data_IF_563265145282
#
_entry.id   IF_563265145282
#
_cell.length_a   1.000
_cell.length_b   1.000
_cell.length_c   1.000
_cell.angle_alpha   90.00
_cell.angle_beta   90.00
_cell.angle_gamma   90.00
#
_symmetry.space_group_name_H-M   'P 1'
#
loop_
_entity.id
_entity.type
_entity.pdbx_description
1 polymer ?
#
# COMPACT_ATOMS: atom_id res chain seq x y z
N UNK A 1 32.76 10.63 -13.25
CA UNK A 1 31.48 10.76 -12.93
C UNK A 1 31.32 9.27 -12.26
N UNK A 2 31.56 8.67 -11.11
CA UNK A 2 31.17 7.52 -9.99
C UNK A 2 31.00 7.87 -9.14
N UNK A 3 29.98 7.63 -8.92
CA UNK A 3 28.79 7.70 -7.40
C UNK A 3 28.30 6.05 -7.28
N UNK A 4 29.77 6.50 -6.30
CA UNK A 4 29.49 4.46 -5.61
C UNK A 4 28.35 4.29 -5.39
N UNK A 5 27.75 5.07 -4.69
CA UNK A 5 26.83 5.09 -3.23
C UNK A 5 25.56 5.07 -4.34
N UNK A 6 25.30 5.29 -5.79
CA UNK A 6 23.97 5.61 -6.37
C UNK A 6 23.11 4.08 -6.51
N UNK A 7 22.14 4.36 -6.33
CA UNK A 7 20.80 3.18 -6.77
C UNK A 7 20.67 2.93 -7.86
N UNK A 8 20.87 1.85 -8.46
CA UNK A 8 20.31 1.36 -9.85
C UNK A 8 18.82 1.47 -9.97
N UNK A 9 18.06 1.82 -10.51
CA UNK A 9 16.43 2.04 -10.66
C UNK A 9 16.48 0.97 -11.92
N UNK A 10 15.21 -0.07 -12.12
CA UNK A 10 14.66 -0.95 -12.98
C UNK A 10 13.18 -0.72 -12.75
N UNK A 11 12.82 -0.70 -14.18
CA UNK A 11 10.95 -1.16 -14.50
C UNK A 11 11.13 -2.35 -15.41
N UNK A 12 10.68 -3.44 -15.01
CA UNK A 12 9.92 -4.46 -15.39
C UNK A 12 11.59 -5.05 -15.97
N UNK A 13 12.64 -5.48 -15.14
CA UNK A 13 14.02 -5.08 -15.97
C UNK A 13 14.67 -5.03 -16.48
N UNK A 14 14.42 -3.80 -16.80
CA UNK A 14 15.19 -2.79 -17.73
C UNK A 14 15.64 -1.75 -16.76
N UNK A 15 16.80 -1.92 -17.18
CA UNK A 15 17.76 -0.43 -16.29
C UNK A 15 17.36 0.42 -16.85
N UNK A 16 16.73 1.86 -15.88
CA UNK A 16 16.52 3.05 -16.74
C UNK A 16 17.28 4.14 -16.16
N UNK A 17 17.98 3.98 -15.10
CA UNK A 17 19.19 4.80 -14.37
C UNK A 17 19.41 4.44 -13.15
N UNK A 18 20.09 5.77 -12.36
CA UNK A 18 20.43 6.05 -11.05
C UNK A 18 20.25 6.61 -10.23
N UNK A 19 19.89 6.84 -9.16
CA UNK A 19 19.24 7.76 -7.90
C UNK A 19 20.35 7.67 -6.68
N UNK A 20 20.70 9.55 -6.46
CA UNK A 20 21.84 9.09 -5.34
C UNK A 20 20.80 9.24 -3.91
N UNK A 21 19.85 9.51 -3.67
CA UNK A 21 18.81 9.47 -2.98
C UNK A 21 17.73 8.54 -2.93
N UNK A 22 17.89 7.37 -2.95
CA UNK A 22 17.05 6.05 -3.34
C UNK A 22 15.66 6.02 -1.98
N UNK A 23 16.04 6.37 -0.66
CA UNK A 23 14.70 6.17 0.21
C UNK A 23 13.97 7.54 0.21
N UNK A 24 14.41 8.39 -0.30
CA UNK A 24 13.63 9.77 -1.23
C UNK A 24 12.12 9.25 -1.98
N UNK A 25 13.05 8.69 -2.85
CA UNK A 25 12.44 8.18 -4.28
C UNK A 25 11.50 6.99 -4.28
N UNK A 26 11.74 6.08 -2.83
CA UNK A 26 10.98 4.91 -2.64
C UNK A 26 9.39 5.52 -1.31
N UNK A 27 9.94 6.45 -0.88
CA UNK A 27 8.68 6.91 -0.18
C UNK A 27 8.06 7.55 -1.02
N UNK A 28 8.60 8.57 -2.25
CA UNK A 28 7.43 9.18 -2.70
C UNK A 28 6.94 8.17 -3.94
N UNK A 29 7.63 7.16 -4.45
CA UNK A 29 6.38 6.09 -5.13
C UNK A 29 5.78 5.43 -4.51
N UNK A 30 6.10 5.09 -3.34
CA UNK A 30 4.62 4.16 -2.27
C UNK A 30 3.94 5.15 -1.81
N UNK A 31 4.09 6.23 -1.65
CA UNK A 31 2.69 7.46 -1.44
C UNK A 31 2.28 7.74 -3.04
N UNK A 32 2.50 7.65 -3.86
CA UNK A 32 1.81 7.48 -5.05
C UNK A 32 1.24 6.04 -5.49
N UNK A 33 1.76 5.48 -5.43
CA UNK A 33 0.83 4.31 -5.14
C UNK A 33 -0.37 4.10 -3.86
N UNK A 34 -0.29 4.47 -2.62
CA UNK A 34 -0.81 4.72 -1.78
C UNK A 34 -2.42 5.66 -2.12
N UNK A 35 -2.14 6.98 -2.93
CA UNK A 35 -2.98 7.62 -3.05
C UNK A 35 -3.56 7.92 -4.24
N UNK A 36 -3.28 5.96 -4.55
CA UNK A 36 -4.32 5.90 -5.96
C UNK A 36 -3.65 6.53 -7.52
N UNK A 37 -2.75 7.46 -7.27
CA UNK A 37 -1.94 8.00 -8.74
C UNK A 37 -1.44 6.97 -9.17
N UNK A 38 -0.45 5.41 -8.31
CA UNK A 38 -0.15 4.27 -9.33
C UNK A 38 -1.28 3.53 -8.94
N UNK A 39 -1.21 2.49 -9.75
CA UNK A 39 -1.78 1.35 -9.26
C UNK A 39 -1.29 0.64 -8.22
N UNK A 40 -2.25 0.15 -7.24
CA UNK A 40 -2.01 -0.76 -6.19
C UNK A 40 -1.63 -1.99 -6.39
N UNK A 41 -1.41 -2.72 -7.76
CA UNK A 41 -1.08 -3.64 -8.27
C UNK A 41 0.53 -3.84 -8.63
N UNK A 42 1.12 -2.43 -8.72
CA UNK A 42 2.43 -2.36 -9.15
C UNK A 42 3.61 -3.00 -7.81
N UNK A 43 4.62 -3.51 -8.12
CA UNK A 43 5.50 -4.14 -7.03
C UNK A 43 6.76 -3.13 -7.15
N UNK A 44 7.19 -2.39 -6.08
CA UNK A 44 7.93 -1.24 -5.33
C UNK A 44 9.09 -2.06 -4.50
N UNK A 45 9.87 -2.77 -5.08
CA UNK A 45 10.91 -3.60 -4.64
C UNK A 45 12.60 -2.80 -4.31
N UNK A 46 12.63 -2.54 -2.98
CA UNK A 46 13.81 -1.86 -2.74
C UNK A 46 15.13 -2.69 -1.98
N UNK A 47 15.79 -3.31 -2.73
CA UNK A 47 17.05 -4.25 -2.44
C UNK A 47 18.07 -2.89 -1.89
N UNK A 48 18.07 -2.51 -0.58
CA UNK A 48 19.50 -2.37 0.15
C UNK A 48 20.88 -3.03 0.38
N UNK A 49 21.00 -4.34 -0.13
CA UNK A 49 22.18 -5.11 -0.12
C UNK A 49 22.89 -4.52 -1.45
N UNK A 50 22.09 -5.10 -2.52
CA UNK A 50 22.49 -4.34 -4.37
C UNK A 50 22.35 -3.78 -4.48
N UNK A 51 22.01 -2.28 -3.55
CA UNK A 51 21.46 -1.30 -4.04
C UNK A 51 20.91 -1.01 -5.00
N UNK A 52 19.74 -1.57 -5.46
CA UNK A 52 18.83 -1.76 -6.25
C UNK A 52 17.04 -1.32 -5.59
N UNK A 53 16.72 -0.47 -6.96
CA UNK A 53 14.93 -0.03 -6.40
C UNK A 53 14.14 -0.81 -7.74
N UNK A 54 13.99 -1.63 -7.90
CA UNK A 54 12.71 -2.47 -8.77
C UNK A 54 11.85 -2.05 -8.76
N UNK A 55 11.13 -1.85 -10.26
CA UNK A 55 9.52 -1.87 -9.85
C UNK A 55 9.02 -2.70 -11.35
N UNK A 56 7.90 -3.24 -10.84
CA UNK A 56 7.29 -4.22 -11.59
C UNK A 56 5.82 -3.79 -11.83
N UNK A 57 5.47 -3.56 -13.06
CA UNK A 57 4.06 -3.51 -13.44
C UNK A 57 3.37 -4.18 -14.64
N UNK A 58 4.18 -5.60 -14.64
CA UNK A 58 3.65 -6.42 -15.66
C UNK A 58 2.20 -7.59 -14.85
N UNK A 59 1.34 -8.07 -15.40
CA UNK A 59 0.43 -8.95 -15.31
C UNK A 59 1.17 -10.67 -14.26
N UNK A 60 0.09 -10.85 -13.93
CA UNK A 60 0.76 -12.56 -13.51
C UNK A 60 1.21 -12.32 -11.76
N UNK A 61 1.60 -12.00 -11.68
CA UNK A 61 1.93 -11.43 -9.74
C UNK A 61 0.88 -11.89 -9.03
N UNK A 62 1.54 -12.90 -8.35
CA UNK A 62 0.41 -12.97 -7.17
C UNK A 62 0.43 -12.31 -5.79
N UNK A 63 -0.74 -11.82 -5.36
CA UNK A 63 -0.94 -10.76 -4.33
C UNK A 63 -1.73 -11.24 -3.36
N UNK A 64 -1.50 -11.09 -2.05
CA UNK A 64 -2.75 -10.66 -0.99
C UNK A 64 -2.36 -9.09 -0.30
N UNK A 65 -3.61 -9.48 0.23
CA UNK A 65 -4.30 -7.66 0.52
C UNK A 65 -3.70 -7.75 2.15
N UNK A 66 -3.18 -7.19 3.04
CA UNK A 66 -2.71 -6.89 3.99
C UNK A 66 -3.31 -5.45 5.14
N UNK A 67 -3.62 -5.61 6.34
CA UNK A 67 -3.86 -4.44 6.82
C UNK A 67 -2.18 -3.47 6.90
N UNK A 68 -2.15 -2.24 6.80
CA UNK A 68 -0.96 -1.69 7.06
C UNK A 68 -1.21 -1.12 8.53
N UNK A 69 0.17 -1.13 8.83
CA UNK A 69 0.58 -0.75 10.62
C UNK A 69 0.81 0.71 9.99
N UNK A 70 0.62 1.61 11.13
CA UNK A 70 1.20 2.89 10.69
C UNK A 70 3.14 3.12 11.68
N UNK A 71 3.36 3.17 11.07
CA UNK A 71 5.18 3.46 11.05
C UNK A 71 5.48 5.08 11.23
N UNK A 72 5.29 5.86 11.22
CA UNK A 72 5.26 7.32 11.22
C UNK A 72 5.41 7.83 12.53
N UNK A 73 6.36 8.13 13.07
CA UNK A 73 6.21 8.54 14.37
C UNK A 73 6.10 9.84 15.17
N UNK A 74 5.58 10.77 14.12
CA UNK A 74 5.06 11.65 14.35
C UNK A 74 3.17 11.77 14.20
N UNK A 75 2.72 10.75 14.13
CA UNK A 75 1.22 9.70 14.07
C UNK A 75 1.22 9.20 15.64
N UNK A 76 -0.21 10.08 16.16
CA UNK A 76 -1.02 9.71 17.60
C UNK A 76 -0.92 7.72 17.03
N UNK A 77 -1.52 7.24 16.42
CA UNK A 77 -1.74 5.26 15.89
C UNK A 77 -0.33 4.70 15.47
N UNK A 78 0.85 5.54 16.04
CA UNK A 78 2.24 4.48 15.82
C UNK A 78 2.39 3.18 16.45
N UNK A 79 2.45 1.82 15.35
CA UNK A 79 2.36 0.83 15.62
C UNK A 79 0.89 0.33 15.75
N UNK A 80 0.34 0.96 15.62
CA UNK A 80 -0.84 0.24 15.64
C UNK A 80 -1.39 0.56 13.90
N UNK A 81 -2.37 -1.03 13.58
CA UNK A 81 -3.39 -1.04 12.79
C UNK A 81 -3.72 0.50 12.23
N UNK A 82 -3.60 1.11 10.36
CA UNK A 82 -4.36 1.93 10.30
C UNK A 82 -5.97 1.98 9.84
N UNK A 83 -6.55 0.57 10.23
CA UNK A 83 -7.80 0.52 9.94
C UNK A 83 -8.10 0.95 11.80
N UNK A 84 -9.47 1.12 11.69
CA UNK A 84 -10.00 1.98 13.18
C UNK A 84 -11.33 1.78 13.31
N UNK A 85 -12.05 2.21 14.18
CA UNK A 85 -13.53 1.99 14.71
C UNK A 85 -14.13 2.96 13.63
N UNK A 86 -13.88 3.84 12.86
CA UNK A 86 -14.41 5.16 11.85
C UNK A 86 -14.85 4.42 10.24
N UNK A 87 -13.19 3.61 9.96
CA UNK A 87 -13.12 2.58 8.76
C UNK A 87 -14.83 1.78 8.67
N UNK A 88 -14.64 0.51 10.02
CA UNK A 88 -15.59 0.04 10.50
C UNK A 88 -17.04 0.46 10.49
N UNK A 89 -17.35 1.45 10.97
CA UNK A 89 -18.20 2.00 11.35
C UNK A 89 -18.86 2.96 9.63
N UNK A 90 -17.86 3.23 8.37
CA UNK A 90 -18.48 3.43 7.43
C UNK A 90 -18.80 2.27 6.50
N UNK A 91 -17.92 0.97 6.71
CA UNK A 91 -18.58 -0.38 6.38
C UNK A 91 -20.11 -0.53 6.64
N UNK A 92 -20.61 -0.20 8.01
CA UNK A 92 -21.66 -0.96 8.06
C UNK A 92 -22.79 0.37 7.93
N UNK A 93 -22.29 1.19 7.63
CA UNK A 93 -23.08 2.49 7.42
C UNK A 93 -23.45 2.30 5.81
N UNK A 94 -22.75 1.84 5.04
CA UNK A 94 -22.76 1.29 3.57
C UNK A 94 -23.90 -0.27 3.71
N UNK A 95 -23.38 -0.99 4.44
CA UNK A 95 -24.16 -2.21 4.27
C UNK A 95 -25.69 -1.92 4.75
N UNK A 96 -26.17 -1.14 5.63
CA UNK A 96 -27.29 -0.85 5.92
C UNK A 96 -27.99 -0.05 4.66
N UNK A 97 -27.35 0.85 4.49
CA UNK A 97 -28.12 1.66 3.08
C UNK A 97 -28.34 0.68 1.94
N UNK A 98 -27.34 -0.19 1.77
CA UNK A 98 -27.89 -1.18 0.80
C UNK A 98 -29.00 -1.92 1.01
N UNK A 99 -29.38 -2.61 2.33
CA UNK A 99 -30.33 -3.01 2.67
C UNK A 99 -31.61 -2.44 2.88
N UNK A 100 -31.66 -0.91 3.01
CA UNK A 100 -32.71 -0.26 2.62
C UNK A 100 -33.62 -0.34 1.32
N UNK A 101 -34.96 -0.70 1.09
CA UNK A 101 -35.25 -0.57 -0.16
C UNK A 101 -35.80 0.48 -0.80
N UNK A 102 -35.31 1.07 -2.24
CA UNK A 102 -35.60 2.27 -3.13
C UNK A 102 -34.14 3.26 -3.09
N UNK A 103 -32.91 3.05 -2.93
CA UNK A 103 -31.97 3.98 -3.51
C UNK A 103 -31.71 2.85 -4.71
N UNK A 104 -31.71 3.78 -5.73
CA UNK A 104 -30.89 3.55 -7.06
C UNK A 104 -29.53 2.82 -7.55
N UNK A 105 -29.55 2.05 -8.12
CA UNK A 105 -27.98 1.70 -8.34
C UNK A 105 -26.70 2.42 -8.37
N UNK A 106 -27.19 3.82 -9.35
CA UNK A 106 -26.13 4.34 -9.53
C UNK A 106 -25.77 5.29 -7.85
N UNK A 107 -26.75 5.79 -7.24
CA UNK A 107 -26.68 6.71 -5.93
C UNK A 107 -25.99 5.12 -4.70
N UNK A 108 -26.37 3.97 -4.93
CA UNK A 108 -25.38 3.04 -4.05
C UNK A 108 -24.21 3.03 -4.66
N UNK A 109 -23.99 2.75 -5.73
CA UNK A 109 -22.31 3.07 -6.58
C UNK A 109 -21.44 4.07 -5.86
N UNK A 110 -21.87 5.21 -6.07
CA UNK A 110 -21.45 6.54 -4.81
C UNK A 110 -21.41 6.53 -3.48
N UNK A 111 -21.81 6.00 -2.98
CA UNK A 111 -22.13 5.93 -1.70
C UNK A 111 -21.31 4.81 -0.99
N UNK A 112 -20.76 3.54 -1.86
CA UNK A 112 -20.33 2.43 -1.59
C UNK A 112 -18.82 2.93 -1.02
N UNK A 113 -18.41 2.86 -0.17
CA UNK A 113 -16.77 2.50 0.62
C UNK A 113 -16.19 0.95 0.23
N UNK A 114 -17.19 0.82 0.60
CA UNK A 114 -16.09 -1.01 0.41
C UNK A 114 -14.85 -1.14 0.41
N UNK A 115 -14.54 -2.79 -0.27
CA UNK A 115 -13.29 -2.68 -0.52
C UNK A 115 -12.02 -1.43 -1.14
N UNK A 116 -12.53 -0.64 -2.15
CA UNK A 116 -12.15 0.28 -2.95
C UNK A 116 -11.72 1.63 -2.04
N UNK A 117 -12.85 1.46 -0.58
CA UNK A 117 -12.50 2.74 -0.13
C UNK A 117 -11.17 2.33 1.24
N UNK A 118 -11.29 1.19 1.40
CA UNK A 118 -10.29 0.62 2.38
C UNK A 118 -8.93 0.61 1.70
N UNK A 119 -8.83 0.29 0.27
CA UNK A 119 -7.71 0.43 -0.22
C UNK A 119 -7.04 2.40 -0.53
N UNK A 120 -7.99 2.98 -0.66
CA UNK A 120 -8.25 4.20 -0.70
C UNK A 120 -7.52 4.91 0.34
N UNK A 121 -8.03 4.64 0.99
CA UNK A 121 -7.79 5.26 3.03
C UNK A 121 -6.14 4.64 3.47
N UNK A 122 -5.67 4.04 2.41
CA UNK A 122 -4.64 2.92 2.94
C UNK A 122 -4.79 2.18 4.00
N UNK A 123 -5.92 1.74 4.10
CA UNK A 123 -6.30 0.46 5.39
C UNK A 123 -5.54 -0.74 4.70
N UNK A 124 -5.58 -1.23 3.69
CA UNK A 124 -5.07 -2.43 2.93
C UNK A 124 -3.98 -1.75 1.45
N UNK A 125 -3.46 -3.28 1.92
CA UNK A 125 -2.10 -2.70 0.88
C UNK A 125 -1.74 -4.03 0.26
N UNK A 126 -1.95 -4.64 -0.98
CA UNK A 126 -1.24 -5.46 -1.61
C UNK A 126 -0.27 -5.32 -1.90
N UNK A 127 0.43 -7.22 -1.13
CA UNK A 127 1.33 -7.25 -1.31
C UNK A 127 2.34 -8.47 -2.08
N UNK A 128 2.62 -8.66 -2.53
CA UNK A 128 3.54 -9.57 -3.89
C UNK A 128 3.97 -10.49 -2.79
N UNK A 129 4.48 -11.70 -3.63
CA UNK A 129 5.60 -12.56 -2.88
C UNK A 129 7.02 -11.83 -3.21
N UNK A 130 7.84 -10.97 -3.55
CA UNK A 130 8.88 -10.63 -3.82
C UNK A 130 8.71 -9.47 -2.86
N UNK A 131 7.55 -8.47 -2.50
CA UNK A 131 7.91 -7.23 -1.60
C UNK A 131 7.68 -7.98 0.25
N UNK A 132 6.60 -9.07 0.27
CA UNK A 132 6.60 -10.12 0.89
C UNK A 132 8.13 -10.26 1.96
N UNK A 133 9.15 -10.83 0.97
CA UNK A 133 10.42 -10.74 1.77
C UNK A 133 11.14 -9.99 2.32
N UNK A 134 10.98 -8.52 1.99
CA UNK A 134 11.18 -7.62 2.69
C UNK A 134 10.64 -6.56 3.44
N UNK A 135 9.30 -7.20 3.89
CA UNK A 135 8.29 -6.42 4.65
C UNK A 135 8.15 -7.10 6.12
N UNK A 136 7.77 -6.72 7.30
CA UNK A 136 7.57 -7.38 8.51
C UNK A 136 6.34 -7.41 9.08
N UNK A 137 5.57 -8.58 8.93
CA UNK A 137 4.69 -8.99 9.03
C UNK A 137 4.16 -9.41 10.55
N UNK A 138 3.37 -8.73 11.12
CA UNK A 138 2.67 -9.31 12.53
C UNK A 138 1.64 -10.30 12.23
N UNK A 139 1.68 -11.46 13.40
CA UNK A 139 0.89 -12.64 13.16
C UNK A 139 -0.80 -12.35 13.48
N UNK A 140 -0.61 -11.63 14.94
CA UNK A 140 -2.04 -11.14 15.70
C UNK A 140 -1.67 -9.75 15.93
N UNK A 141 -2.88 -8.90 15.66
CA UNK A 141 -2.79 -7.52 16.20
C UNK A 141 -2.39 -7.49 17.45
N UNK A 142 -3.22 -8.51 18.30
CA UNK A 142 -2.33 -8.05 19.64
C UNK A 142 -1.04 -7.58 20.12
N UNK A 143 -0.34 -8.22 18.95
CA UNK A 143 1.18 -8.37 18.89
C UNK A 143 2.31 -6.88 18.89
N UNK A 144 1.36 -5.92 18.52
CA UNK A 144 1.67 -4.83 18.02
C UNK A 144 1.28 -3.67 19.71
N UNK A 145 0.53 -3.98 20.35
CA UNK A 145 0.99 -3.48 21.59
C UNK A 145 1.77 -3.93 22.93
N UNK A 146 3.05 -4.89 22.36
CA UNK A 146 3.48 -5.80 23.37
C UNK A 146 4.68 -4.68 23.16
#
# INVERSE_FOLDING_TARGET
NQNPDATKVFVNGVWVGVHSNAQQLVSTVQELRRNGTLSYEMSLIRDIRDREFKIFTDAGRVMRPLFVVESDVRKPNRNHLVFSQDHYNKLVAEQQAQAAAGVGEEEKTELTYGWKGLIQDGVIEYLDAEEEETAMIVMSPEDLGE
#
